data_IF_213137441282
#
_entry.id   IF_213137441282
#
_cell.length_a   1.000
_cell.length_b   1.000
_cell.length_c   1.000
_cell.angle_alpha   90.00
_cell.angle_beta   90.00
_cell.angle_gamma   90.00
#
_symmetry.space_group_name_H-M   'P 1'
#
loop_
_entity.id
_entity.type
_entity.pdbx_description
1 polymer ?
#
# COMPACT_ATOMS: atom_id res chain seq x y z
N UNK A 1 -13.62 -9.85 -7.93
CA UNK A 1 -14.13 -8.57 -7.90
C UNK A 1 -13.93 -7.51 -6.02
N UNK A 2 -13.67 -9.28 -4.78
CA UNK A 2 -14.41 -8.67 -3.59
C UNK A 2 -13.23 -7.54 -3.19
N UNK A 3 -11.93 -7.18 -3.29
CA UNK A 3 -10.61 -6.67 -2.88
C UNK A 3 -10.91 -5.06 -3.96
N UNK A 4 -11.59 -4.97 -4.95
CA UNK A 4 -12.14 -3.92 -5.60
C UNK A 4 -13.24 -3.20 -5.39
N UNK A 5 -14.54 -4.07 -4.80
CA UNK A 5 -15.40 -3.67 -4.23
C UNK A 5 -15.17 -3.14 -3.03
N UNK A 6 -14.22 -3.55 -1.95
CA UNK A 6 -13.65 -3.37 -0.35
C UNK A 6 -13.16 -2.10 -0.72
N UNK A 7 -12.02 -1.68 -1.58
CA UNK A 7 -11.36 -0.44 -1.70
C UNK A 7 -12.65 0.46 -1.85
N UNK A 8 -13.34 0.35 -3.17
CA UNK A 8 -14.72 1.77 -3.72
C UNK A 8 -15.50 1.64 -1.74
N UNK A 9 -15.72 1.00 -1.14
CA UNK A 9 -16.48 1.11 -0.11
C UNK A 9 -15.69 2.19 0.95
N UNK A 10 -14.45 1.81 0.50
CA UNK A 10 -14.05 2.74 1.60
C UNK A 10 -13.47 3.82 0.81
N UNK A 11 -14.08 4.81 0.07
CA UNK A 11 -13.49 5.77 -0.87
C UNK A 11 -12.61 5.88 -1.85
N UNK A 12 -11.70 4.52 -2.04
CA UNK A 12 -10.91 5.13 -2.72
C UNK A 12 -11.12 4.74 -4.39
N UNK A 13 -10.72 5.55 -5.59
CA UNK A 13 -11.10 5.56 -6.94
C UNK A 13 -10.02 4.45 -7.11
N UNK A 14 -10.51 3.38 -7.37
CA UNK A 14 -10.47 2.02 -7.97
C UNK A 14 -9.77 2.22 -9.19
N UNK A 15 -8.67 1.91 -9.89
CA UNK A 15 -8.11 1.56 -11.14
C UNK A 15 -8.07 -0.16 -11.31
N UNK A 16 -9.00 -0.46 -12.25
CA UNK A 16 -8.78 -1.88 -12.70
C UNK A 16 -7.82 -2.13 -13.59
N UNK A 17 -7.22 -3.54 -13.43
CA UNK A 17 -6.20 -3.82 -13.83
C UNK A 17 -6.14 -5.28 -13.89
N UNK A 18 -6.07 -5.95 -15.52
CA UNK A 18 -6.26 -7.21 -15.91
C UNK A 18 -4.61 -8.01 -15.43
N UNK A 19 -4.21 -7.86 -13.95
CA UNK A 19 -2.90 -8.63 -13.89
C UNK A 19 -2.81 -9.77 -13.54
N UNK A 20 -3.67 -10.92 -13.44
CA UNK A 20 -3.55 -11.88 -12.62
C UNK A 20 -2.86 -13.09 -13.71
N UNK A 21 -2.31 -12.90 -14.66
CA UNK A 21 -1.36 -13.78 -14.99
C UNK A 21 -0.06 -13.50 -14.83
N UNK A 22 -0.02 -12.06 -14.17
CA UNK A 22 1.71 -11.99 -13.62
C UNK A 22 1.65 -12.60 -12.06
N UNK A 23 0.84 -13.31 -11.76
CA UNK A 23 0.92 -13.58 -10.35
C UNK A 23 1.69 -14.89 -10.13
N UNK A 24 1.46 -15.50 -10.96
CA UNK A 24 2.64 -16.75 -11.21
C UNK A 24 3.67 -16.67 -11.38
N UNK A 25 4.44 -15.33 -11.35
CA UNK A 25 5.60 -14.90 -10.83
C UNK A 25 6.09 -14.57 -10.02
N UNK A 26 4.97 -14.60 -8.91
CA UNK A 26 5.01 -14.79 -7.02
C UNK A 26 4.72 -13.11 -6.31
N UNK A 27 4.23 -12.32 -7.51
CA UNK A 27 3.75 -10.30 -7.37
C UNK A 27 2.60 -10.07 -7.57
N UNK A 28 2.07 -9.54 -6.61
CA UNK A 28 1.20 -8.24 -7.07
C UNK A 28 1.71 -7.44 -7.43
N UNK A 29 0.76 -6.23 -7.42
CA UNK A 29 1.08 -5.05 -8.26
C UNK A 29 2.23 -4.20 -7.50
N UNK A 30 2.36 -4.13 -6.18
CA UNK A 30 3.31 -3.65 -5.51
C UNK A 30 5.10 -4.33 -5.58
N UNK A 31 4.82 -5.89 -5.68
CA UNK A 31 5.84 -6.55 -5.84
C UNK A 31 6.57 -6.08 -7.19
N UNK A 32 6.13 -5.86 -7.83
CA UNK A 32 6.25 -5.81 -9.39
C UNK A 32 6.20 -3.99 -10.12
N UNK A 33 6.14 -3.14 -8.86
CA UNK A 33 6.92 -1.61 -9.13
C UNK A 33 8.00 -1.30 -7.59
N UNK A 34 8.51 -0.02 -8.37
CA UNK A 34 9.31 0.40 -6.86
C UNK A 34 9.39 2.25 -7.16
N UNK A 35 8.50 2.54 -6.50
CA UNK A 35 8.33 4.45 -6.51
C UNK A 35 8.99 4.91 -5.97
N UNK A 36 10.16 5.03 -7.24
CA UNK A 36 11.21 6.33 -7.24
C UNK A 36 11.26 7.44 -6.75
N UNK A 37 9.96 7.97 -6.77
CA UNK A 37 9.65 9.53 -6.02
C UNK A 37 8.46 9.43 -5.80
N UNK A 38 7.84 10.30 -5.03
CA UNK A 38 6.35 10.45 -4.62
C UNK A 38 6.61 12.47 -4.23
N UNK A 39 5.54 13.02 -4.30
CA UNK A 39 5.30 14.19 -3.79
C UNK A 39 4.91 14.35 -1.94
N UNK A 40 5.57 14.64 -1.31
CA UNK A 40 5.39 14.99 -0.37
C UNK A 40 6.72 15.48 0.84
N UNK A 41 6.24 15.15 2.07
CA UNK A 41 7.34 15.32 3.11
C UNK A 41 7.63 14.05 3.98
N UNK A 42 8.81 14.27 4.83
CA UNK A 42 8.60 12.71 5.75
C UNK A 42 7.87 13.10 6.96
N UNK A 43 7.30 12.55 7.02
CA UNK A 43 5.54 12.81 8.54
C UNK A 43 6.13 11.46 9.30
N UNK A 44 5.81 11.77 10.60
CA UNK A 44 5.14 10.70 11.86
C UNK A 44 4.09 10.65 11.51
N UNK A 45 3.34 9.08 11.12
CA UNK A 45 1.88 9.38 11.30
C UNK A 45 1.93 8.22 12.24
N UNK A 46 2.41 8.43 13.05
CA UNK A 46 2.30 7.26 14.69
C UNK A 46 3.26 8.38 15.98
N UNK A 47 2.91 9.79 16.33
CA UNK A 47 3.55 10.48 16.68
C UNK A 47 3.35 9.86 18.72
N UNK A 48 2.35 9.42 18.41
CA UNK A 48 1.81 8.77 19.77
C UNK A 48 1.79 7.24 20.19
N UNK A 49 2.56 6.48 21.03
CA UNK A 49 2.52 5.54 20.60
C UNK A 49 2.04 4.62 22.07
N UNK A 50 1.93 5.70 22.64
CA UNK A 50 1.50 4.98 24.91
C UNK A 50 2.80 4.36 24.64
N UNK A 51 4.03 3.84 24.70
CA UNK A 51 4.98 2.95 25.71
C UNK A 51 6.34 3.23 24.80
N UNK A 52 6.74 2.76 25.18
CA UNK A 52 8.59 3.08 25.34
C UNK A 52 9.14 2.02 23.72
N UNK A 53 9.07 2.41 22.66
CA UNK A 53 9.50 1.36 21.55
C UNK A 53 10.97 1.32 21.78
N UNK A 54 11.26 0.27 22.66
CA UNK A 54 12.86 0.16 22.59
C UNK A 54 13.23 -0.69 21.21
N UNK A 55 12.78 -0.47 19.55
CA UNK A 55 12.90 -0.96 18.56
C UNK A 55 12.97 0.04 17.91
N UNK A 56 12.65 1.48 17.75
CA UNK A 56 12.52 2.85 17.40
C UNK A 56 14.25 3.62 17.11
N UNK A 57 14.64 3.09 16.04
CA UNK A 57 16.41 3.69 16.44
C UNK A 57 16.08 5.35 15.60
#
# INVERSE_FOLDING_TARGET
TNQLEQMDKLGMNVIPIHFRDAYAFGGGLHCSTADVYREGTCLDYFPNQGFEDVTRV
#
